data_IF_959250260857
#
_entry.id   IF_959250260857
#
_cell.length_a   1.000
_cell.length_b   1.000
_cell.length_c   1.000
_cell.angle_alpha   90.00
_cell.angle_beta   90.00
_cell.angle_gamma   90.00
#
_symmetry.space_group_name_H-M   'P 1'
#
loop_
_entity.id
_entity.type
_entity.pdbx_description
1 polymer ?
#
# COMPACT_ATOMS: atom_id res chain seq x y z
N UNK A 1 0.99 70.68 -48.19
CA UNK A 1 2.14 70.80 -49.18
C UNK A 1 2.59 70.91 -50.49
N UNK A 2 3.88 71.99 -50.51
CA UNK A 2 3.62 73.04 -51.92
C UNK A 2 4.62 72.54 -52.84
N UNK A 3 4.62 72.70 -53.79
CA UNK A 3 5.42 72.66 -55.14
C UNK A 3 6.54 72.58 -54.76
N UNK A 4 8.08 72.23 -55.06
CA UNK A 4 9.23 72.86 -55.00
C UNK A 4 9.26 73.68 -56.18
N UNK A 5 8.91 73.72 -57.35
CA UNK A 5 8.95 74.05 -58.09
C UNK A 5 8.23 75.52 -59.07
N UNK A 6 7.12 75.40 -57.87
CA UNK A 6 5.90 76.38 -58.88
C UNK A 6 4.99 77.07 -57.05
N UNK A 7 5.43 76.44 -55.92
CA UNK A 7 5.10 76.80 -55.16
C UNK A 7 3.64 76.58 -54.92
N UNK A 8 2.85 76.14 -56.06
CA UNK A 8 1.49 75.87 -55.64
C UNK A 8 1.07 74.86 -54.77
N UNK A 9 0.04 74.57 -54.22
CA UNK A 9 -0.40 73.22 -53.27
C UNK A 9 -0.48 71.81 -54.10
N UNK A 10 0.16 70.96 -53.41
CA UNK A 10 -0.03 69.71 -53.54
C UNK A 10 -0.52 69.04 -52.87
N UNK A 11 -1.52 67.83 -53.19
CA UNK A 11 -2.20 66.55 -52.66
C UNK A 11 -1.34 65.46 -52.42
N UNK A 12 -0.94 64.27 -51.43
CA UNK A 12 -0.62 63.75 -51.22
C UNK A 12 -0.74 62.40 -52.51
N UNK A 13 -2.36 62.44 -53.11
CA UNK A 13 -2.99 61.22 -54.28
C UNK A 13 -2.53 62.03 -55.36
N UNK A 14 -1.97 63.40 -55.55
CA UNK A 14 -1.75 63.61 -57.27
C UNK A 14 -0.40 63.39 -57.11
N UNK A 15 -0.38 62.66 -58.38
CA UNK A 15 0.66 62.13 -58.97
C UNK A 15 1.90 63.22 -59.77
N UNK A 16 1.39 64.09 -60.25
CA UNK A 16 1.91 65.46 -60.73
C UNK A 16 1.23 67.08 -60.12
N UNK A 17 2.14 68.04 -60.04
CA UNK A 17 1.41 69.32 -59.65
C UNK A 17 0.63 69.67 -60.86
N UNK A 18 -0.57 69.88 -60.63
CA UNK A 18 -1.80 70.62 -60.90
C UNK A 18 -1.55 71.84 -61.34
N UNK A 19 -0.43 72.16 -61.11
CA UNK A 19 -0.05 73.82 -61.61
C UNK A 19 0.99 73.64 -62.39
N UNK A 20 2.16 72.71 -62.04
CA UNK A 20 3.26 73.16 -63.45
C UNK A 20 3.57 71.98 -64.05
N UNK A 21 2.95 70.83 -63.80
CA UNK A 21 3.14 69.32 -64.71
C UNK A 21 4.11 69.02 -63.70
N UNK A 22 4.80 69.07 -63.39
CA UNK A 22 6.16 68.37 -62.14
C UNK A 22 5.71 67.54 -61.48
N UNK A 23 6.36 65.90 -61.92
CA UNK A 23 6.06 65.38 -60.63
C UNK A 23 6.37 65.82 -59.34
N UNK A 24 5.25 64.99 -58.75
CA UNK A 24 4.92 65.39 -57.13
C UNK A 24 5.48 64.15 -56.14
N UNK A 25 6.77 64.38 -55.75
CA UNK A 25 7.43 63.55 -55.31
C UNK A 25 7.68 63.27 -53.66
N UNK A 26 6.65 63.57 -53.09
CA UNK A 26 5.88 63.23 -52.10
C UNK A 26 4.61 62.47 -51.97
N UNK A 27 3.87 61.85 -53.39
CA UNK A 27 2.69 61.31 -53.74
C UNK A 27 3.64 60.18 -53.68
N UNK A 28 4.72 60.12 -54.29
CA UNK A 28 5.91 58.78 -54.92
C UNK A 28 6.26 58.46 -53.39
N UNK A 29 6.51 59.03 -52.55
CA UNK A 29 6.54 58.50 -51.13
C UNK A 29 5.54 57.88 -50.52
N UNK A 30 4.38 58.33 -50.37
CA UNK A 30 3.42 58.21 -50.09
C UNK A 30 3.09 56.61 -50.31
N UNK A 31 3.06 56.50 -51.31
CA UNK A 31 2.87 55.22 -52.17
C UNK A 31 3.66 54.12 -51.58
N UNK A 32 4.79 54.67 -51.78
CA UNK A 32 5.99 53.43 -50.94
C UNK A 32 5.57 52.81 -49.49
N UNK A 33 5.07 54.07 -48.52
CA UNK A 33 5.11 54.09 -47.86
C UNK A 33 3.64 53.41 -47.31
N UNK A 34 2.74 53.59 -48.00
CA UNK A 34 1.66 53.06 -48.19
C UNK A 34 1.36 51.31 -48.43
N UNK A 35 2.56 51.20 -49.48
CA UNK A 35 2.77 49.96 -49.37
C UNK A 35 3.71 48.57 -48.41
N UNK A 36 4.23 49.62 -48.16
CA UNK A 36 5.25 48.86 -46.97
C UNK A 36 4.66 48.94 -45.43
N UNK A 37 3.24 50.09 -45.62
CA UNK A 37 2.25 49.78 -44.10
C UNK A 37 1.73 48.44 -44.21
N UNK A 38 0.90 48.62 -45.80
CA UNK A 38 -0.06 47.15 -46.06
C UNK A 38 0.64 46.02 -45.86
N UNK A 39 1.85 45.64 -46.29
CA UNK A 39 2.29 44.79 -46.26
C UNK A 39 3.18 44.26 -45.04
N UNK A 40 3.33 45.09 -44.17
CA UNK A 40 3.56 44.90 -42.29
C UNK A 40 1.89 44.47 -41.71
N UNK A 41 0.91 45.18 -42.22
CA UNK A 41 0.03 45.47 -41.63
C UNK A 41 -1.29 43.18 -42.02
N UNK A 42 -0.40 43.25 -43.18
CA UNK A 42 -0.96 42.13 -43.76
C UNK A 42 0.02 40.73 -43.18
N UNK A 43 1.33 40.85 -42.76
CA UNK A 43 1.96 40.24 -41.89
C UNK A 43 1.88 39.95 -40.58
N UNK A 44 1.51 41.39 -40.18
CA UNK A 44 1.31 40.95 -38.38
C UNK A 44 -0.15 40.35 -38.30
N UNK A 45 -1.26 40.77 -39.24
CA UNK A 45 -2.63 40.11 -38.96
C UNK A 45 -2.28 38.67 -39.04
N UNK A 46 -1.88 38.11 -40.01
CA UNK A 46 -1.32 36.79 -40.50
C UNK A 46 -0.68 36.49 -39.05
N UNK A 47 0.51 36.54 -38.75
CA UNK A 47 0.80 36.19 -37.24
C UNK A 47 0.18 36.19 -36.11
N UNK A 48 -0.57 37.08 -35.76
CA UNK A 48 -1.51 36.81 -35.35
C UNK A 48 -2.77 35.90 -35.03
N UNK A 49 -3.30 36.00 -36.06
CA UNK A 49 -4.32 34.68 -37.17
C UNK A 49 -3.60 33.46 -36.39
N UNK A 50 -2.46 33.13 -36.84
CA UNK A 50 -1.63 31.56 -36.64
C UNK A 50 -1.43 31.57 -35.19
N UNK A 51 -1.43 32.49 -34.18
CA UNK A 51 -0.51 32.34 -32.71
C UNK A 51 -2.42 31.79 -32.39
N UNK A 52 -3.35 32.43 -32.62
CA UNK A 52 -4.44 32.94 -31.67
C UNK A 52 -5.26 31.54 -32.93
N UNK A 53 -5.12 30.55 -33.71
CA UNK A 53 -5.35 29.28 -33.88
C UNK A 53 -4.70 28.59 -33.29
N UNK A 54 -3.28 28.68 -32.74
CA UNK A 54 -2.47 27.42 -32.24
C UNK A 54 -2.99 27.33 -30.76
N UNK A 55 -3.17 28.55 -30.15
CA UNK A 55 -3.80 28.59 -28.86
C UNK A 55 -5.37 28.68 -29.04
N UNK A 56 -5.83 28.06 -29.98
CA UNK A 56 -7.84 27.44 -29.07
C UNK A 56 -7.68 27.24 -28.00
N UNK A 57 -9.50 27.50 -27.36
CA UNK A 57 -9.65 26.63 -26.25
C UNK A 57 -9.78 25.40 -26.25
N UNK A 58 -9.89 24.88 -27.28
CA UNK A 58 -10.00 23.59 -27.70
C UNK A 58 -8.32 22.52 -27.54
N UNK A 59 -7.31 23.27 -28.00
CA UNK A 59 -6.16 23.11 -27.58
C UNK A 59 -5.77 22.41 -26.03
N UNK A 60 -6.26 23.54 -25.37
CA UNK A 60 -6.13 23.79 -24.41
C UNK A 60 -6.79 22.33 -23.21
N UNK A 61 -7.92 22.30 -23.65
CA UNK A 61 -8.68 21.31 -23.03
C UNK A 61 -8.24 19.80 -23.66
N UNK A 62 -7.66 20.05 -24.80
CA UNK A 62 -7.23 18.57 -25.18
C UNK A 62 -6.24 17.99 -24.29
N UNK A 63 -5.19 18.97 -24.06
CA UNK A 63 -4.47 18.77 -23.14
C UNK A 63 -4.86 18.26 -21.66
N UNK A 64 -5.61 19.21 -21.57
CA UNK A 64 -6.00 18.86 -20.24
C UNK A 64 -6.41 17.32 -19.85
N UNK A 65 -7.72 16.73 -20.51
CA UNK A 65 -8.51 15.29 -20.98
C UNK A 65 -7.01 14.44 -21.17
N UNK A 66 -5.84 15.01 -21.68
CA UNK A 66 -4.52 13.76 -21.91
C UNK A 66 -4.20 13.72 -21.22
N UNK A 67 -4.32 14.85 -20.20
CA UNK A 67 -3.40 14.35 -18.46
C UNK A 67 -3.94 13.65 -17.95
N UNK A 68 -5.21 14.13 -17.47
CA UNK A 68 -6.69 13.72 -16.87
C UNK A 68 -6.28 11.92 -16.77
N UNK A 69 -6.89 11.57 -18.57
CA UNK A 69 -6.63 10.00 -18.93
C UNK A 69 -5.29 8.90 -18.38
N UNK A 70 -3.76 10.22 -18.49
CA UNK A 70 -2.62 9.15 -18.12
C UNK A 70 -2.76 9.22 -16.47
N UNK A 71 -2.86 10.37 -15.73
CA UNK A 71 -3.31 10.26 -14.07
C UNK A 71 -4.16 9.17 -14.06
N UNK A 72 -5.74 8.66 -14.72
CA UNK A 72 -6.47 7.93 -14.68
C UNK A 72 -6.15 6.69 -15.02
N UNK A 73 -5.46 6.61 -15.59
CA UNK A 73 -4.15 5.08 -16.33
C UNK A 73 -3.23 4.89 -15.25
N UNK A 74 -2.42 5.78 -14.65
CA UNK A 74 -1.47 5.47 -13.59
C UNK A 74 -2.04 5.09 -12.61
N UNK A 75 -3.42 5.61 -12.01
CA UNK A 75 -3.92 5.05 -10.60
C UNK A 75 -4.35 3.66 -10.89
N UNK A 76 -5.24 3.41 -12.15
CA UNK A 76 -5.59 2.27 -12.26
C UNK A 76 -4.56 1.21 -12.19
N UNK A 77 -3.31 1.33 -12.82
CA UNK A 77 -1.86 0.92 -13.04
C UNK A 77 -1.67 0.75 -11.68
N UNK A 78 -1.52 1.37 -10.92
CA UNK A 78 -0.86 1.36 -9.32
C UNK A 78 -1.81 0.59 -8.19
N UNK A 79 -3.17 1.16 -8.77
CA UNK A 79 -4.37 0.01 -7.98
C UNK A 79 -4.39 -1.39 -8.01
N UNK A 80 -4.21 -1.72 -9.75
CA UNK A 80 -4.02 -3.50 -10.07
C UNK A 80 -2.53 -3.89 -9.46
N UNK A 81 -1.87 -2.88 -9.64
CA UNK A 81 -0.18 -3.45 -8.93
C UNK A 81 -0.14 -3.17 -7.56
N UNK A 82 -1.01 -3.03 -6.53
CA UNK A 82 -0.81 -2.19 -5.18
C UNK A 82 -0.20 -3.72 -4.64
N UNK A 83 -0.95 -4.45 -4.55
CA UNK A 83 -0.42 -5.91 -3.74
C UNK A 83 1.65 -6.10 -4.35
N UNK A 84 1.59 -6.46 -5.62
CA UNK A 84 2.83 -6.56 -6.01
C UNK A 84 4.26 -5.46 -5.50
N UNK A 85 3.30 -3.99 -5.66
CA UNK A 85 4.14 -3.05 -4.96
C UNK A 85 4.19 -3.41 -3.35
N UNK A 86 2.80 -3.25 -2.69
CA UNK A 86 3.67 -3.59 -1.14
C UNK A 86 4.35 -4.53 -1.01
N UNK A 87 4.12 -5.51 -1.96
CA UNK A 87 4.93 -7.16 -1.21
C UNK A 87 6.75 -6.73 -2.01
N UNK A 88 6.43 -6.08 -3.03
CA UNK A 88 8.40 -5.81 -3.26
C UNK A 88 8.73 -4.83 -2.13
N UNK A 89 8.55 -3.82 -1.94
CA UNK A 89 9.00 -3.06 -0.51
C UNK A 89 8.94 -3.51 0.74
N UNK A 90 8.30 -4.68 1.12
CA UNK A 90 8.08 -4.97 1.97
C UNK A 90 9.78 -6.32 2.14
N UNK A 91 9.66 -6.96 0.92
CA UNK A 91 10.56 -7.85 0.59
C UNK A 91 12.13 -7.31 0.88
N UNK A 92 12.14 -5.77 0.19
CA UNK A 92 13.15 -4.77 -0.34
C UNK A 92 13.92 -4.28 1.54
N UNK A 93 12.56 -4.46 2.07
CA UNK A 93 12.77 -3.77 3.51
C UNK A 93 13.33 -4.86 3.94
N UNK A 94 12.68 -6.17 4.22
CA UNK A 94 13.08 -7.53 5.04
C UNK A 94 14.80 -7.96 4.96
N UNK A 95 14.98 -7.69 3.23
CA UNK A 95 16.38 -7.89 2.93
C UNK A 95 17.47 -6.89 3.67
N UNK A 96 16.98 -5.67 3.37
CA UNK A 96 17.79 -4.25 4.06
C UNK A 96 18.36 -4.69 5.30
N UNK A 97 17.22 -4.50 6.15
CA UNK A 97 17.59 -4.99 8.10
C UNK A 97 17.35 -6.53 8.69
N UNK A 98 17.77 -7.22 7.49
CA UNK A 98 17.85 -8.93 8.17
C UNK A 98 18.48 -9.01 9.22
N UNK A 99 19.70 -8.05 9.67
CA UNK A 99 20.08 -8.54 10.42
C UNK A 99 19.71 -7.77 11.97
N UNK A 100 18.91 -6.59 11.27
CA UNK A 100 18.30 -5.96 12.95
C UNK A 100 16.73 -6.68 13.13
N UNK A 101 16.32 -7.55 12.18
CA UNK A 101 14.90 -8.12 11.98
C UNK A 101 15.32 -9.73 13.10
N UNK A 102 16.83 -10.35 12.65
CA UNK A 102 16.77 -11.48 13.11
C UNK A 102 17.09 -11.36 14.76
N UNK A 103 17.94 -10.62 14.86
CA UNK A 103 18.24 -10.11 16.26
C UNK A 103 16.61 -9.78 16.88
N UNK A 104 16.59 -8.94 16.15
CA UNK A 104 15.07 -8.29 17.06
C UNK A 104 14.43 -10.09 17.27
N UNK A 105 14.26 -10.93 15.89
CA UNK A 105 13.20 -12.34 16.20
C UNK A 105 14.16 -13.06 17.50
N UNK A 106 15.11 -13.11 17.42
CA UNK A 106 16.06 -13.72 18.49
C UNK A 106 15.50 -13.78 20.18
N UNK A 107 15.75 -12.13 20.02
CA UNK A 107 15.62 -11.46 21.34
C UNK A 107 14.18 -11.76 21.88
N UNK A 108 13.18 -11.89 20.91
CA UNK A 108 11.77 -11.80 21.55
C UNK A 108 11.95 -13.46 21.71
N UNK A 109 11.96 -14.33 21.16
CA UNK A 109 12.07 -15.96 21.25
C UNK A 109 13.37 -16.21 22.79
N UNK A 110 14.07 -15.88 23.21
CA UNK A 110 15.01 -15.97 24.17
C UNK A 110 13.90 -15.06 25.38
N UNK A 111 13.53 -13.98 25.43
CA UNK A 111 12.34 -13.92 26.02
C UNK A 111 10.82 -14.55 26.32
N UNK A 112 10.92 -15.57 25.56
CA UNK A 112 9.36 -15.88 25.42
C UNK A 112 8.57 -15.57 25.10
N UNK A 113 8.85 -14.14 24.90
CA UNK A 113 7.81 -13.14 23.71
C UNK A 113 7.13 -13.78 22.74
N UNK A 114 6.37 -14.59 22.55
CA UNK A 114 5.85 -15.54 21.04
C UNK A 114 4.90 -14.46 20.67
N UNK A 115 4.23 -13.56 21.37
CA UNK A 115 2.94 -12.83 21.03
C UNK A 115 4.49 -11.51 20.21
N UNK A 116 4.90 -11.41 20.75
CA UNK A 116 5.73 -10.21 20.27
C UNK A 116 6.37 -10.32 18.91
N UNK A 117 7.11 -11.43 18.99
CA UNK A 117 7.88 -12.43 17.86
C UNK A 117 6.39 -12.52 16.66
N UNK A 118 5.19 -13.49 16.65
CA UNK A 118 4.63 -12.96 15.60
C UNK A 118 4.14 -12.10 15.61
N UNK A 119 3.48 -10.85 16.52
CA UNK A 119 3.11 -9.41 16.19
C UNK A 119 4.25 -8.83 14.84
N UNK A 120 5.58 -8.75 15.45
CA UNK A 120 6.80 -8.48 15.03
C UNK A 120 6.89 -8.95 13.10
N UNK A 121 6.73 -10.06 13.22
CA UNK A 121 6.76 -10.51 11.57
C UNK A 121 5.90 -9.98 11.38
N UNK A 122 4.41 -9.95 11.19
CA UNK A 122 3.14 -9.53 11.12
C UNK A 122 3.33 -8.50 10.57
N UNK A 123 3.68 -7.54 11.04
CA UNK A 123 3.67 -6.10 11.19
C UNK A 123 4.99 -5.68 10.40
N UNK A 124 5.47 -6.38 10.04
CA UNK A 124 6.80 -5.94 8.80
C UNK A 124 6.58 -6.94 7.50
N UNK A 125 5.54 -7.71 7.57
CA UNK A 125 5.54 -8.54 6.50
C UNK A 125 6.85 -9.50 6.06
N UNK A 126 6.80 -10.27 7.12
CA UNK A 126 8.29 -10.65 6.96
C UNK A 126 8.06 -12.29 6.52
N UNK A 127 8.68 -12.30 5.55
CA UNK A 127 8.36 -13.95 4.43
C UNK A 127 9.31 -14.51 4.72
N UNK A 128 8.76 -15.80 6.04
CA UNK A 128 10.01 -16.78 6.42
C UNK A 128 9.93 -18.07 5.80
N UNK A 129 9.68 -17.88 4.41
CA UNK A 129 10.29 -18.72 3.67
C UNK A 129 10.98 -18.11 2.23
N UNK A 130 11.31 -16.86 2.65
CA UNK A 130 12.76 -16.27 1.41
C UNK A 130 13.82 -16.35 2.29
N UNK A 131 14.79 -16.10 1.77
CA UNK A 131 16.15 -15.94 2.01
C UNK A 131 16.51 -15.27 3.01
N UNK A 132 16.98 -15.76 4.11
CA UNK A 132 17.58 -15.19 5.60
C UNK A 132 16.66 -15.29 6.53
N UNK A 133 15.41 -16.04 6.49
CA UNK A 133 14.43 -16.41 7.57
C UNK A 133 14.25 -17.21 6.98
N UNK A 134 14.69 -18.37 6.75
CA UNK A 134 14.12 -19.52 6.04
C UNK A 134 13.77 -20.46 8.05
N UNK A 135 15.16 -20.09 8.73
CA UNK A 135 15.17 -20.64 9.65
C UNK A 135 13.50 -20.55 10.48
N UNK A 136 13.20 -19.40 11.00
CA UNK A 136 12.36 -19.61 11.35
C UNK A 136 10.91 -20.37 10.89
N UNK A 137 10.90 -20.41 9.88
CA UNK A 137 9.50 -20.79 9.04
C UNK A 137 8.43 -22.10 10.28
N UNK A 138 8.92 -22.41 10.84
CA UNK A 138 8.94 -23.48 12.06
C UNK A 138 8.05 -22.59 13.01
N UNK A 139 8.80 -22.14 13.73
CA UNK A 139 8.96 -21.40 14.88
C UNK A 139 7.99 -20.24 14.54
N UNK A 140 7.51 -19.60 13.73
CA UNK A 140 6.40 -18.77 12.66
C UNK A 140 5.32 -19.21 12.98
N UNK A 141 5.20 -20.29 12.47
CA UNK A 141 3.93 -21.25 12.24
C UNK A 141 3.12 -21.76 13.57
N UNK A 142 4.57 -21.91 14.29
CA UNK A 142 4.10 -22.18 15.67
C UNK A 142 3.35 -21.08 16.79
N UNK A 143 4.13 -19.60 16.20
CA UNK A 143 3.33 -18.79 17.06
C UNK A 143 2.39 -17.90 16.53
N UNK A 144 1.96 -18.19 15.17
CA UNK A 144 1.17 -17.78 14.75
C UNK A 144 -0.36 -18.72 15.56
N UNK A 145 0.02 -20.05 15.48
CA UNK A 145 -1.38 -20.91 16.39
C UNK A 145 -1.09 -20.46 17.95
N UNK A 146 -0.23 -20.53 18.34
CA UNK A 146 -0.27 -19.88 19.90
C UNK A 146 -0.71 -18.41 19.87
N UNK A 147 -0.67 -17.56 18.81
CA UNK A 147 -1.46 -16.29 19.03
C UNK A 147 -2.96 -16.37 19.10
N UNK A 148 -3.55 -17.38 18.43
CA UNK A 148 -4.42 -17.72 18.53
C UNK A 148 -5.35 -18.13 19.17
N UNK A 149 -4.23 -18.91 19.98
CA UNK A 149 -4.63 -19.98 21.32
C UNK A 149 -4.89 -18.89 22.45
N UNK A 150 -3.76 -17.80 22.56
CA UNK A 150 -3.98 -17.05 23.02
C UNK A 150 -5.37 -15.86 23.84
N UNK A 151 -5.52 -15.95 21.82
CA UNK A 151 -6.39 -14.69 21.51
C UNK A 151 -7.92 -15.52 22.03
N UNK A 152 -8.26 -17.05 21.48
CA UNK A 152 -9.64 -17.94 21.86
C UNK A 152 -9.73 -17.34 23.19
N UNK A 153 -8.55 -17.85 24.07
CA UNK A 153 -8.60 -17.90 25.49
C UNK A 153 -9.28 -16.78 26.39
N UNK A 154 -8.75 -15.64 25.34
CA UNK A 154 -8.86 -14.24 26.59
C UNK A 154 -10.33 -13.87 25.68
N UNK A 155 -11.03 -13.96 24.83
CA UNK A 155 -12.29 -13.59 24.09
C UNK A 155 -13.01 -14.96 24.79
N UNK A 156 -12.84 -15.95 25.66
CA UNK A 156 -13.47 -17.12 25.94
C UNK A 156 -14.30 -16.41 27.79
N UNK A 157 -13.04 -15.76 27.94
CA UNK A 157 -13.23 -14.77 29.40
C UNK A 157 -14.08 -13.52 28.76
N UNK A 158 -14.39 -13.20 28.31
CA UNK A 158 -15.68 -11.72 27.73
C UNK A 158 -17.24 -11.99 28.03
N UNK A 159 -17.90 -11.48 28.43
CA UNK A 159 -19.03 -11.54 29.46
C UNK A 159 -20.58 -11.99 28.03
N UNK A 160 -19.50 -11.39 27.10
CA UNK A 160 -20.54 -11.40 25.71
C UNK A 160 -20.34 -13.25 25.04
N UNK A 161 -19.37 -13.51 25.69
CA UNK A 161 -18.92 -14.85 24.77
C UNK A 161 -19.71 -16.21 24.67
N UNK A 162 -21.00 -16.00 25.15
CA UNK A 162 -21.95 -17.44 25.54
C UNK A 162 -22.50 -17.68 24.05
N UNK A 163 -22.66 -16.41 23.41
CA UNK A 163 -23.15 -16.71 21.55
C UNK A 163 -21.95 -17.35 21.02
N UNK A 164 -20.84 -17.05 21.15
CA UNK A 164 -19.91 -17.62 20.67
C UNK A 164 -19.15 -19.09 21.11
N UNK A 165 -19.76 -19.26 22.01
CA UNK A 165 -18.99 -20.60 23.38
C UNK A 165 -18.81 -21.57 22.11
N UNK A 166 -19.18 -22.60 21.06
CA UNK A 166 -19.23 -23.22 20.58
C UNK A 166 -17.90 -23.09 19.05
N UNK A 167 -18.17 -22.02 18.57
CA UNK A 167 -16.82 -21.45 17.28
C UNK A 167 -15.62 -20.78 18.12
N UNK A 168 -15.56 -20.83 19.37
CA UNK A 168 -14.70 -20.56 20.54
C UNK A 168 -13.96 -21.98 21.01
N UNK A 169 -14.62 -22.56 21.66
CA UNK A 169 -14.49 -23.94 21.80
C UNK A 169 -13.67 -25.06 20.78
N UNK A 170 -14.45 -24.65 19.65
CA UNK A 170 -13.71 -25.62 18.07
C UNK A 170 -12.57 -24.46 17.66
N UNK A 171 -12.48 -23.40 17.79
CA UNK A 171 -11.12 -22.41 17.10
C UNK A 171 -10.24 -22.63 17.78
N UNK A 172 -10.12 -23.30 19.13
CA UNK A 172 -8.94 -23.49 20.57
C UNK A 172 -8.33 -24.90 20.26
N UNK A 173 -9.23 -25.68 20.21
CA UNK A 173 -9.03 -27.04 19.91
C UNK A 173 -8.19 -27.34 18.60
N UNK A 174 -8.33 -26.70 17.20
CA UNK A 174 -8.00 -26.62 16.10
C UNK A 174 -6.81 -25.94 16.55
N UNK A 175 -6.63 -24.86 16.79
CA UNK A 175 -5.23 -23.88 16.88
C UNK A 175 -4.45 -24.96 17.76
N UNK A 176 -4.60 -25.83 18.84
CA UNK A 176 -3.97 -26.82 19.65
C UNK A 176 -3.66 -27.31 18.49
N UNK A 177 -4.39 -28.07 18.07
CA UNK A 177 -3.97 -28.82 16.74
C UNK A 177 -2.66 -28.76 15.82
N UNK A 178 -3.19 -27.83 15.49
CA UNK A 178 -2.56 -26.99 14.19
C UNK A 178 -0.87 -26.84 15.04
N UNK A 179 -0.59 -26.28 16.01
CA UNK A 179 0.46 -26.16 16.97
C UNK A 179 1.30 -27.19 16.96
N UNK A 180 0.79 -28.45 17.72
CA UNK A 180 1.10 -29.63 17.84
C UNK A 180 1.84 -30.28 16.44
N UNK A 181 1.02 -29.85 15.11
CA UNK A 181 1.25 -30.47 14.21
C UNK A 181 2.70 -29.43 13.66
N UNK A 182 2.98 -28.39 13.90
CA UNK A 182 4.55 -27.31 13.70
C UNK A 182 5.34 -28.39 13.05
N UNK A 183 5.63 -29.16 14.21
CA UNK A 183 6.69 -30.04 14.20
C UNK A 183 7.05 -30.70 13.17
N UNK A 184 5.70 -31.38 12.19
CA UNK A 184 5.68 -32.50 11.27
C UNK A 184 6.17 -31.41 9.76
N UNK A 185 6.42 -30.15 9.90
CA UNK A 185 7.01 -29.16 8.91
C UNK A 185 8.24 -28.80 9.18
N UNK A 186 9.36 -29.58 10.17
CA UNK A 186 10.74 -29.49 10.27
C UNK A 186 11.39 -30.02 8.95
N UNK A 187 11.04 -30.86 8.32
CA UNK A 187 11.73 -31.63 7.20
C UNK A 187 11.68 -30.78 6.01
N UNK A 188 10.64 -29.91 6.02
CA UNK A 188 10.14 -29.01 4.85
C UNK A 188 10.90 -27.55 4.69
N UNK A 189 11.68 -27.11 5.72
CA UNK A 189 12.28 -25.85 5.59
C UNK A 189 13.95 -26.28 6.10
N UNK A 190 14.58 -25.76 5.74
CA UNK A 190 16.48 -25.62 6.49
C UNK A 190 16.60 -24.55 7.69
N UNK A 191 16.13 -25.45 8.81
CA UNK A 191 16.11 -24.97 9.91
C UNK A 191 17.15 -26.13 11.30
N UNK A 192 17.50 -24.77 11.81
CA UNK A 192 18.25 -25.65 13.39
C UNK A 192 17.15 -26.59 13.95
N UNK A 193 17.37 -27.90 13.60
CA UNK A 193 16.30 -29.11 14.05
C UNK A 193 16.42 -28.77 15.98
N UNK A 194 17.83 -28.55 16.43
CA UNK A 194 17.49 -28.69 17.75
C UNK A 194 17.47 -27.26 18.34
N UNK A 195 17.49 -26.45 17.86
CA UNK A 195 17.12 -25.00 18.27
C UNK A 195 15.56 -25.03 18.35
N UNK A 196 15.05 -25.19 16.74
CA UNK A 196 13.68 -25.23 16.80
C UNK A 196 12.85 -26.04 17.78
N UNK A 197 13.04 -27.31 18.04
CA UNK A 197 12.84 -28.04 18.98
C UNK A 197 12.41 -27.47 20.53
N UNK A 198 13.72 -26.76 20.59
CA UNK A 198 13.88 -26.19 21.99
C UNK A 198 12.81 -25.39 22.33
N UNK A 199 12.89 -24.76 21.54
CA UNK A 199 11.83 -22.71 21.05
C UNK A 199 10.12 -23.85 21.14
N UNK A 200 10.21 -24.71 20.17
CA UNK A 200 8.58 -25.74 20.76
C UNK A 200 8.20 -26.19 21.27
N UNK A 201 9.05 -26.78 22.10
CA UNK A 201 8.96 -27.55 23.31
C UNK A 201 8.61 -26.27 24.45
N UNK A 202 9.39 -25.06 24.90
CA UNK A 202 9.09 -24.15 25.87
C UNK A 202 7.64 -23.37 25.18
N UNK A 203 7.35 -22.94 24.07
CA UNK A 203 6.31 -22.47 24.05
C UNK A 203 4.54 -23.61 23.62
N UNK A 204 5.47 -24.58 23.89
CA UNK A 204 4.32 -26.10 24.19
C UNK A 204 4.34 -25.99 25.97
N UNK A 205 4.95 -25.60 26.77
CA UNK A 205 4.94 -25.63 28.02
C UNK A 205 4.54 -24.70 28.61
N UNK A 206 4.41 -23.68 27.86
CA UNK A 206 3.69 -22.09 27.87
C UNK A 206 1.99 -22.26 27.56
N UNK A 207 1.60 -23.15 26.43
CA UNK A 207 0.02 -23.86 25.91
C UNK A 207 -0.71 -23.86 26.77
N UNK A 208 0.30 -25.15 27.67
CA UNK A 208 0.31 -25.65 29.01
C UNK A 208 -0.40 -25.03 29.90
N UNK A 209 0.92 -24.39 30.45
CA UNK A 209 0.45 -23.01 31.50
C UNK A 209 -0.84 -22.38 30.91
N UNK A 210 -0.73 -21.64 30.11
CA UNK A 210 -2.38 -21.10 29.97
C UNK A 210 -3.60 -21.82 29.83
N UNK A 211 -3.67 -23.06 29.47
CA UNK A 211 -4.99 -23.97 29.12
C UNK A 211 -4.85 -24.36 30.61
N UNK A 212 -4.07 -24.16 31.89
CA UNK A 212 -4.50 -24.98 33.10
C UNK A 212 -4.62 -23.21 34.05
N UNK A 213 -4.02 -22.22 33.19
CA UNK A 213 -4.46 -21.06 34.12
C UNK A 213 -5.79 -20.45 33.79
N UNK A 214 -6.18 -20.50 32.49
CA UNK A 214 -7.52 -20.09 32.33
C UNK A 214 -8.66 -20.97 31.81
N UNK A 215 -8.22 -22.01 31.49
CA UNK A 215 -9.26 -23.27 31.53
C UNK A 215 -9.70 -24.12 32.79
N UNK A 216 -8.22 -23.65 33.82
CA UNK A 216 -8.37 -25.18 34.96
C UNK A 216 -7.96 -26.40 34.59
N UNK A 217 -7.63 -26.96 33.71
CA UNK A 217 -6.75 -28.04 33.26
C UNK A 217 -6.25 -29.06 34.77
N UNK A 218 -5.90 -29.67 34.35
CA UNK A 218 -4.68 -30.51 35.86
C UNK A 218 -3.94 -30.27 35.12
N UNK A 219 -2.46 -30.69 35.81
CA UNK A 219 -1.09 -30.81 34.77
C UNK A 219 -1.17 -32.18 34.13
N UNK A 220 -2.08 -33.54 34.47
CA UNK A 220 -2.61 -34.46 33.03
C UNK A 220 -2.68 -34.30 32.07
N UNK A 221 -4.13 -33.33 32.39
CA UNK A 221 -5.05 -33.33 31.33
C UNK A 221 -4.28 -32.03 30.40
N UNK A 222 -3.25 -31.24 30.49
CA UNK A 222 -2.47 -30.42 29.91
C UNK A 222 -1.56 -31.32 28.95
N UNK A 223 -0.97 -31.85 30.05
CA UNK A 223 0.43 -32.39 29.51
C UNK A 223 -0.21 -33.51 28.29
N UNK A 224 -1.36 -34.04 28.20
CA UNK A 224 -2.10 -35.43 27.29
C UNK A 224 -2.57 -34.73 26.09
N UNK A 225 -3.00 -33.74 26.55
CA UNK A 225 -3.96 -32.22 25.40
C UNK A 225 -3.57 -32.76 24.19
N UNK A 226 -2.51 -32.42 23.41
CA UNK A 226 -1.68 -32.69 22.54
C UNK A 226 -1.72 -34.13 21.61
N UNK A 227 -2.10 -35.00 22.66
CA UNK A 227 -2.58 -36.45 22.33
C UNK A 227 -3.78 -37.03 22.24
N UNK A 228 -4.60 -36.23 22.54
CA UNK A 228 -6.37 -36.73 22.75
C UNK A 228 -6.50 -36.16 20.87
N UNK A 229 -7.59 -36.92 20.81
CA UNK A 229 -8.34 -36.72 18.89
C UNK A 229 -8.94 -35.16 19.39
N UNK A 230 -9.30 -34.51 18.29
CA UNK A 230 -10.18 -33.46 18.66
C UNK A 230 -11.61 -33.56 18.75
N UNK A 231 -12.15 -34.40 18.74
CA UNK A 231 -13.69 -34.85 19.47
C UNK A 231 -13.13 -34.64 20.80
N UNK A 232 -12.32 -35.38 21.39
CA UNK A 232 -11.99 -35.25 22.83
C UNK A 232 -11.46 -34.15 23.40
N UNK A 233 -10.38 -34.14 22.72
CA UNK A 233 -10.48 -32.06 23.20
C UNK A 233 -11.37 -31.47 22.75
N UNK A 234 -12.66 -30.83 22.33
CA UNK A 234 -13.51 -30.55 22.67
C UNK A 234 -14.41 -30.92 23.90
N UNK A 235 -14.73 -32.02 23.90
CA UNK A 235 -15.66 -32.60 25.17
C UNK A 235 -14.83 -31.74 26.03
N UNK A 236 -13.32 -32.19 26.15
CA UNK A 236 -12.52 -31.59 27.66
C UNK A 236 -12.86 -29.99 27.74
N UNK A 237 -12.46 -29.19 27.09
CA UNK A 237 -12.72 -28.13 26.32
C UNK A 237 -14.02 -27.66 27.24
N UNK A 238 -15.02 -27.96 26.61
CA UNK A 238 -16.33 -27.92 26.77
C UNK A 238 -16.54 -27.69 28.16
N UNK A 239 -15.92 -28.92 28.81
CA UNK A 239 -16.41 -29.18 30.57
C UNK A 239 -15.29 -28.33 31.33
N UNK A 240 -14.33 -28.33 30.93
CA UNK A 240 -13.69 -26.91 31.25
C UNK A 240 -13.97 -25.31 31.43
N UNK A 241 -14.61 -24.88 30.06
CA UNK A 241 -15.53 -23.75 29.81
C UNK A 241 -16.62 -23.26 30.99
N UNK A 242 -17.36 -25.01 30.91
CA UNK A 242 -18.68 -24.81 31.98
C UNK A 242 -17.80 -24.46 33.31
N UNK A 243 -17.23 -25.21 33.67
CA UNK A 243 -16.80 -25.69 35.30
C UNK A 243 -16.00 -24.22 35.41
N UNK A 244 -15.13 -23.72 34.75
CA UNK A 244 -14.67 -21.89 35.10
C UNK A 244 -16.13 -21.16 35.04
N UNK A 245 -16.87 -21.14 34.34
CA UNK A 245 -18.42 -20.28 34.59
C UNK A 245 -18.34 -19.41 33.46
N UNK A 246 -17.59 -19.46 33.05
CA UNK A 246 -17.53 -17.91 31.54
C UNK A 246 -18.61 -18.22 30.64
N UNK A 247 -19.32 -17.11 30.32
CA UNK A 247 -20.40 -16.72 29.84
C UNK A 247 -21.61 -16.39 30.41
N UNK A 248 -21.61 -17.49 31.61
CA UNK A 248 -22.36 -17.29 32.51
C UNK A 248 -22.76 -15.86 32.86
N UNK A 249 -23.97 -15.16 32.36
CA UNK A 249 -24.11 -13.51 33.27
C UNK A 249 -24.59 -14.03 34.74
N UNK A 250 -23.55 -12.96 35.45
CA UNK A 250 -23.81 -12.79 36.83
C UNK A 250 -25.47 -12.16 36.70
N UNK A 251 -26.51 -13.32 37.18
CA UNK A 251 -27.79 -12.50 37.94
C UNK A 251 -27.44 -11.91 38.93
N UNK A 252 -27.62 -10.31 39.24
CA UNK A 252 -27.42 -10.02 40.12
C UNK A 252 -29.24 -9.74 40.51
#
# INVERSE_FOLDING_TARGET
MNCKYCGGTLSLEDHFCPHCGKPNEHAKQHAKDMEAYKSRFDTTQGEVYKVTRNYSEITAHAVIITVLVVLILVVLFVTRSAYAIKRNIHDLQSKRYEKEYTATMDQYLEEEDYLGFHAFCEARDIRVYTEGYESYAVIMRAADHYAYIYDNLFEMMEAEAESLKDSRIESLAAYCDNFAKARENMDSYPVDEAYTEQVLQRMEEDVEALLRAYLGLTKEEAEDFSKLSKAQRMVLLEQKYEEMGYGTKITE
#
